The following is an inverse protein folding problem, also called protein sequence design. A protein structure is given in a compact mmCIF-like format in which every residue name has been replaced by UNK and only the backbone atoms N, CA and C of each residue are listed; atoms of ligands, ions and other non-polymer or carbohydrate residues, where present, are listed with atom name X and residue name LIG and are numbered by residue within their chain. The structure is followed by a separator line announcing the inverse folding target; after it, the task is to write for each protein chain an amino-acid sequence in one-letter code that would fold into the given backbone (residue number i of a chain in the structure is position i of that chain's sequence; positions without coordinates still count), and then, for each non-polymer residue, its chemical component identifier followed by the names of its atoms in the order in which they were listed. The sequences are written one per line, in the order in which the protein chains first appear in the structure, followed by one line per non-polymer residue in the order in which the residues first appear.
data_IF_043588829510
#
_entry.id   IF_043588829510
#
_cell.length_a   1.000
_cell.length_b   1.000
_cell.length_c   1.000
_cell.angle_alpha   90.00
_cell.angle_beta   90.00
_cell.angle_gamma   90.00
#
_symmetry.space_group_name_H-M   'P 1'
#
loop_
_entity.id
_entity.type
_entity.pdbx_description
1 polymer ?
#
# COMPACT_ATOMS: atom_id res chain seq x y z
N UNK A 1 40.54 -7.07 4.46
CA UNK A 1 39.01 -6.18 4.68
C UNK A 1 38.67 -6.52 3.14
N UNK A 2 39.40 -6.55 1.85
CA UNK A 2 38.44 -6.70 0.57
C UNK A 2 37.05 -7.48 0.80
N UNK A 3 37.22 -8.71 1.34
CA UNK A 3 36.35 -9.70 1.29
C UNK A 3 34.96 -9.47 1.85
N UNK A 4 35.05 -8.58 2.90
CA UNK A 4 33.62 -8.52 3.69
C UNK A 4 32.77 -7.73 2.77
N UNK A 5 33.49 -6.51 2.15
CA UNK A 5 33.07 -5.52 1.32
C UNK A 5 32.09 -5.96 0.09
N UNK A 6 32.76 -6.64 -0.86
CA UNK A 6 32.76 -7.66 -1.93
C UNK A 6 31.02 -8.50 -1.33
N UNK A 7 30.98 -9.30 -0.09
CA UNK A 7 30.09 -10.08 0.25
C UNK A 7 28.79 -8.76 0.57
N UNK A 8 28.84 -7.70 1.23
CA UNK A 8 28.43 -6.91 1.32
C UNK A 8 27.34 -6.18 0.38
N UNK A 9 28.20 -6.13 -0.50
CA UNK A 9 27.69 -5.46 -1.99
C UNK A 9 27.04 -6.48 -2.94
N UNK A 10 27.26 -8.05 -2.91
CA UNK A 10 26.20 -8.97 -2.92
C UNK A 10 24.97 -9.05 -2.68
N UNK A 11 25.21 -8.92 -1.26
CA UNK A 11 23.66 -9.16 -0.43
C UNK A 11 23.17 -7.72 -0.94
N UNK A 12 23.49 -6.36 -0.85
CA UNK A 12 22.52 -5.35 -1.49
C UNK A 12 22.44 -5.51 -2.48
N UNK A 13 22.93 -6.02 -3.73
CA UNK A 13 22.19 -5.90 -5.08
C UNK A 13 21.29 -7.70 -4.49
N UNK A 14 21.47 -8.23 -4.71
CA UNK A 14 20.55 -9.30 -4.19
C UNK A 14 19.31 -9.00 -3.72
N UNK A 15 19.41 -7.88 -2.43
CA UNK A 15 18.07 -7.90 -1.75
C UNK A 15 17.12 -6.65 -2.87
N UNK A 16 17.93 -5.52 -3.46
CA UNK A 16 17.10 -5.04 -4.56
C UNK A 16 17.03 -5.75 -5.77
N UNK A 17 17.59 -6.81 -6.28
CA UNK A 17 16.73 -7.10 -7.33
C UNK A 17 15.94 -8.08 -6.69
N UNK A 18 15.55 -8.54 -5.43
CA UNK A 18 14.58 -9.35 -5.00
C UNK A 18 13.11 -8.23 -5.03
N UNK A 19 13.22 -6.82 -4.21
CA UNK A 19 12.76 -6.26 -4.09
C UNK A 19 12.03 -5.84 -5.36
N UNK A 20 12.89 -5.59 -6.49
CA UNK A 20 12.49 -5.07 -7.94
C UNK A 20 11.53 -6.83 -8.62
N UNK A 21 12.37 -7.81 -8.37
CA UNK A 21 11.18 -9.19 -8.72
C UNK A 21 10.22 -9.70 -7.94
N UNK A 22 9.96 -9.35 -6.95
CA UNK A 22 8.69 -9.38 -6.14
C UNK A 22 8.18 -8.45 -6.36
N UNK A 23 8.29 -7.26 -6.42
CA UNK A 23 7.57 -5.89 -6.66
C UNK A 23 7.14 -5.97 -5.26
N UNK A 24 6.15 -4.55 -5.10
CA UNK A 24 5.54 -4.09 -3.79
C UNK A 24 4.44 -5.39 -4.33
N UNK A 25 4.63 -6.97 -3.63
CA UNK A 25 3.40 -8.07 -3.47
C UNK A 25 2.67 -7.03 -2.78
N UNK A 26 1.36 -6.71 -3.09
CA UNK A 26 0.25 -6.37 -2.34
C UNK A 26 -0.24 -7.18 -1.18
N UNK A 27 0.58 -6.73 0.07
CA UNK A 27 0.19 -7.10 1.37
C UNK A 27 -1.32 -6.48 1.20
N UNK A 28 -2.31 -7.45 1.40
CA UNK A 28 -3.99 -6.95 1.44
C UNK A 28 -3.68 -5.24 1.59
N UNK A 29 -3.71 -4.51 1.00
CA UNK A 29 -3.28 -3.19 1.58
C UNK A 29 -5.00 -2.09 1.95
N UNK A 30 -5.30 -2.70 3.29
CA UNK A 30 -6.24 -2.07 3.69
C UNK A 30 -5.37 -0.75 4.33
N UNK A 31 -6.01 0.69 3.06
CA UNK A 31 -5.55 1.75 3.47
C UNK A 31 -6.73 2.88 4.16
N UNK A 32 -6.56 3.85 5.02
CA UNK A 32 -7.58 4.47 5.15
C UNK A 32 -7.06 5.92 4.60
N UNK A 33 -8.28 6.90 4.00
CA UNK A 33 -8.51 7.81 3.68
C UNK A 33 -9.62 8.91 4.51
N UNK A 34 -8.77 9.85 5.34
CA UNK A 34 -9.56 10.85 5.75
C UNK A 34 -10.76 11.72 5.04
N UNK A 35 -11.85 11.34 5.18
CA UNK A 35 -12.80 11.96 4.37
C UNK A 35 -14.09 12.82 4.37
N UNK A 36 -14.00 14.29 4.93
CA UNK A 36 -15.18 14.26 5.40
C UNK A 36 -16.07 15.60 4.48
N UNK A 37 -16.91 15.12 4.31
CA UNK A 37 -18.13 14.25 4.69
C UNK A 37 -17.83 12.59 4.20
N UNK A 38 -17.68 11.98 4.69
CA UNK A 38 -17.69 10.37 4.01
C UNK A 38 -18.38 9.99 3.37
N UNK A 39 -18.49 10.07 1.97
CA UNK A 39 -19.64 9.59 1.15
C UNK A 39 -19.33 7.93 0.57
N UNK A 40 -19.63 7.05 0.31
CA UNK A 40 -19.47 5.78 0.05
C UNK A 40 -19.19 5.97 -1.83
N UNK A 41 -19.80 6.93 -2.25
CA UNK A 41 -19.63 6.77 -3.73
C UNK A 41 -18.15 7.63 -3.87
N UNK A 42 -17.91 8.78 -3.07
CA UNK A 42 -16.48 9.10 -3.87
C UNK A 42 -15.31 8.46 -2.41
N UNK A 43 -15.69 7.52 -1.77
CA UNK A 43 -14.36 6.92 -1.29
C UNK A 43 -14.32 5.67 -2.13
N UNK A 44 -15.02 5.10 -2.70
CA UNK A 44 -15.50 3.90 -3.68
C UNK A 44 -14.69 4.26 -4.99
N UNK A 45 -14.81 5.83 -5.47
CA UNK A 45 -14.08 6.41 -6.49
C UNK A 45 -12.73 6.86 -6.38
N UNK A 46 -12.26 7.00 -5.07
CA UNK A 46 -10.82 7.23 -4.74
C UNK A 46 -10.25 6.10 -4.64
N UNK A 47 -10.90 5.01 -3.44
CA UNK A 47 -10.21 3.80 -3.77
C UNK A 47 -9.56 3.11 -4.99
N UNK A 48 -10.47 3.12 -6.05
CA UNK A 48 -10.56 2.60 -7.13
C UNK A 48 -9.70 3.26 -7.99
N UNK A 49 -9.08 4.44 -7.64
CA UNK A 49 -8.16 5.23 -8.52
C UNK A 49 -6.68 5.03 -7.83
N UNK A 50 -6.46 4.83 -6.62
CA UNK A 50 -5.45 4.28 -5.65
C UNK A 50 -5.44 2.80 -6.08
N UNK A 51 -5.87 2.06 -6.10
CA UNK A 51 -5.83 -0.06 -6.09
C UNK A 51 -5.84 -0.01 -7.61
N UNK A 52 -6.72 0.60 -8.57
CA UNK A 52 -7.12 0.00 -9.94
C UNK A 52 -7.98 -1.34 -9.61
N UNK A 53 -7.24 -2.03 -10.35
CA UNK A 53 -7.75 -3.34 -10.70
C UNK A 53 -7.50 -3.96 -9.37
N UNK A 54 -7.07 -3.62 -8.00
CA UNK A 54 -6.85 -4.52 -7.32
C UNK A 54 -8.09 -4.58 -5.96
N UNK A 55 -9.09 -3.36 -6.35
CA UNK A 55 -9.96 -2.56 -5.59
C UNK A 55 -11.04 -3.93 -5.34
N UNK A 56 -11.16 -4.33 -4.16
CA UNK A 56 -12.00 -4.87 -3.67
C UNK A 56 -12.89 -4.41 -3.01
N UNK A 57 -13.43 -3.62 -2.27
CA UNK A 57 -14.12 -2.52 -1.38
C UNK A 57 -13.84 -1.52 -0.79
N UNK A 58 -14.76 -0.78 -0.17
CA UNK A 58 -14.40 0.32 0.38
C UNK A 58 -15.59 0.48 1.35
N UNK A 59 -15.39 0.83 2.81
CA UNK A 59 -16.11 1.19 3.71
C UNK A 59 -16.00 2.41 4.76
N UNK A 60 -16.75 3.42 4.98
CA UNK A 60 -17.04 4.65 5.29
C UNK A 60 -17.24 4.48 6.71
N UNK A 61 -16.17 4.48 7.67
CA UNK A 61 -16.18 4.38 9.28
C UNK A 61 -15.97 5.68 9.68
N UNK A 62 -16.39 5.73 11.13
CA UNK A 62 -16.31 6.98 12.00
C UNK A 62 -15.33 6.46 13.06
N UNK A 63 -14.01 7.12 13.34
CA UNK A 63 -13.45 7.39 14.47
C UNK A 63 -13.40 8.26 15.91
N UNK A 64 -12.44 8.27 16.43
CA UNK A 64 -12.31 9.42 17.36
C UNK A 64 -12.06 10.96 16.38
N UNK A 65 -10.84 10.72 15.07
CA UNK A 65 -10.36 11.58 14.85
C UNK A 65 -11.38 12.12 13.55
N UNK A 66 -12.47 11.65 13.25
CA UNK A 66 -13.50 12.54 12.40
C UNK A 66 -13.87 10.71 11.89
N UNK A 67 -14.63 11.16 10.10
CA UNK A 67 -14.58 10.31 9.58
C UNK A 67 -13.83 9.71 8.58
N UNK A 68 -13.70 8.51 7.87
CA UNK A 68 -12.36 8.21 7.08
C UNK A 68 -12.97 6.84 6.68
N UNK A 69 -12.75 6.39 4.91
CA UNK A 69 -12.65 5.82 4.02
C UNK A 69 -11.71 4.85 4.29
N UNK A 70 -11.90 3.39 4.57
CA UNK A 70 -11.20 2.46 4.36
C UNK A 70 -11.26 1.89 2.81
N UNK A 71 -10.04 1.82 2.01
CA UNK A 71 -9.88 1.28 0.88
C UNK A 71 -9.32 -0.09 0.98
N UNK A 72 -10.05 -1.42 0.74
CA UNK A 72 -9.63 -2.90 0.52
C UNK A 72 -9.10 -3.01 -0.92
N UNK A 73 -7.92 -4.44 -0.78
CA UNK A 73 -7.29 -4.38 -2.02
C UNK A 73 -6.04 -5.52 -1.98
#
# INVERSE_FOLDING_TARGET
MEGRVKLASVFVVLVVLGFLVLGPKSVESAFSIQLNPCTLSQCIADCKKALQEKFLSATCTTGSQGKFCICLG
#
